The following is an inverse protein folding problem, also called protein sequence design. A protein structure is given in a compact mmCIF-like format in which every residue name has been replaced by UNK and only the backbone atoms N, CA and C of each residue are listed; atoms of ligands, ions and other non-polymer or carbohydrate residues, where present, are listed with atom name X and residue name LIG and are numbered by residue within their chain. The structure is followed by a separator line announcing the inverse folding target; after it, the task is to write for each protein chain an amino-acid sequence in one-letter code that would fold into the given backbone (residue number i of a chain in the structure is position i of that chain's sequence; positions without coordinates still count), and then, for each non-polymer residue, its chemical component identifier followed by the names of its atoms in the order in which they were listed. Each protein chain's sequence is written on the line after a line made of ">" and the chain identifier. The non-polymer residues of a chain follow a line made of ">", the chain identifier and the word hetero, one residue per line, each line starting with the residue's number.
data_IF_936039815810
#
_entry.id   IF_936039815810
#
_cell.length_a   1.000
_cell.length_b   1.000
_cell.length_c   1.000
_cell.angle_alpha   90.00
_cell.angle_beta   90.00
_cell.angle_gamma   90.00
#
_symmetry.space_group_name_H-M   'P 1'
#
loop_
_entity.id
_entity.type
_entity.pdbx_description
1 polymer ?
#
# COMPACT_ATOMS: atom_id res chain seq x y z
N UNK A 1 -1.66 16.50 -17.86
CA UNK A 1 -0.30 17.21 -17.37
C UNK A 1 -1.01 16.40 -16.25
N UNK A 2 0.34 16.21 -14.85
CA UNK A 2 0.11 15.59 -13.72
C UNK A 2 -0.41 16.49 -12.73
N UNK A 3 -1.32 16.09 -11.95
CA UNK A 3 -2.27 16.55 -11.48
C UNK A 3 -2.08 16.33 -9.44
N UNK A 4 -1.90 14.85 -9.52
CA UNK A 4 -1.36 13.67 -8.19
C UNK A 4 -0.33 12.85 -8.20
N UNK A 5 0.42 13.00 -7.32
CA UNK A 5 1.41 11.82 -6.92
C UNK A 5 0.02 10.89 -6.10
N UNK A 6 0.07 9.55 -6.32
CA UNK A 6 -0.66 8.43 -5.32
C UNK A 6 0.23 7.65 -5.16
N UNK A 7 0.92 7.46 -3.45
CA UNK A 7 1.84 6.74 -3.18
C UNK A 7 1.42 5.69 -2.20
N UNK A 8 1.37 4.59 -2.42
CA UNK A 8 1.32 3.48 -1.17
C UNK A 8 2.10 3.65 -0.27
N UNK A 9 1.85 3.44 0.64
CA UNK A 9 2.55 3.54 2.48
C UNK A 9 3.59 2.99 2.68
N UNK A 10 3.24 1.42 2.89
CA UNK A 10 4.20 0.65 3.28
C UNK A 10 5.43 0.28 2.33
N UNK A 11 6.61 -0.04 3.00
CA UNK A 11 8.13 -0.28 2.07
C UNK A 11 8.24 0.26 0.83
N UNK A 12 6.89 1.67 0.77
CA UNK A 12 6.90 3.06 0.16
C UNK A 12 7.69 4.17 0.49
N UNK A 13 7.10 4.42 0.92
CA UNK A 13 7.37 6.03 2.06
C UNK A 13 8.30 5.62 2.81
N UNK A 14 8.66 4.14 3.46
CA UNK A 14 9.79 4.14 4.35
C UNK A 14 10.63 2.82 3.61
N UNK A 15 11.70 2.61 4.00
CA UNK A 15 12.62 1.35 3.52
C UNK A 15 12.01 0.04 4.33
N UNK A 16 12.09 -0.75 3.43
CA UNK A 16 11.35 -2.09 3.90
C UNK A 16 12.71 -2.77 4.95
N UNK A 17 13.24 -2.60 4.87
CA UNK A 17 14.80 -2.89 5.74
C UNK A 17 14.09 -2.48 7.08
N UNK A 18 13.33 -1.39 7.69
CA UNK A 18 12.71 -1.42 8.82
C UNK A 18 11.74 -2.68 9.55
N UNK A 19 11.47 -3.94 8.38
CA UNK A 19 10.61 -5.00 8.51
C UNK A 19 9.47 -5.03 9.41
N UNK A 20 8.76 -3.81 8.65
CA UNK A 20 7.32 -3.02 9.75
C UNK A 20 6.46 -4.14 8.76
N UNK A 21 6.24 -4.25 7.34
CA UNK A 21 5.66 -4.91 6.42
C UNK A 21 5.67 -6.02 6.90
N UNK A 22 6.95 -7.29 7.21
CA UNK A 22 7.18 -8.23 7.48
C UNK A 22 6.46 -8.47 8.52
N UNK A 23 6.88 -8.29 9.61
CA UNK A 23 5.81 -8.28 10.84
C UNK A 23 4.35 -7.93 10.90
N UNK A 24 3.91 -6.98 9.81
CA UNK A 24 2.45 -6.94 9.62
C UNK A 24 2.44 -8.77 8.59
N UNK A 25 2.85 -8.65 7.35
CA UNK A 25 2.50 -10.03 6.96
C UNK A 25 2.65 -11.32 7.84
N UNK A 26 3.86 -11.02 8.89
CA UNK A 26 3.50 -12.52 9.91
C UNK A 26 2.15 -12.51 10.26
N UNK A 27 2.18 -11.54 11.20
CA UNK A 27 0.44 -10.97 12.21
C UNK A 27 -0.60 -11.53 11.29
N UNK A 28 -0.66 -11.59 9.49
CA UNK A 28 -1.68 -11.62 8.81
C UNK A 28 -2.11 -13.22 9.07
N UNK A 29 -0.72 -13.84 8.84
CA UNK A 29 -0.58 -15.35 8.74
C UNK A 29 -1.13 -15.67 9.92
N UNK A 30 -0.78 -15.31 10.73
CA UNK A 30 -1.34 -15.72 12.30
C UNK A 30 -2.91 -15.83 12.46
N UNK A 31 -2.93 -14.54 12.50
CA UNK A 31 -4.58 -14.19 12.82
C UNK A 31 -5.21 -15.35 11.95
N UNK A 32 -5.39 -15.06 10.60
CA UNK A 32 -5.61 -16.45 9.73
C UNK A 32 -5.62 -18.12 9.98
N UNK A 33 -4.22 -18.08 10.28
CA UNK A 33 -4.09 -19.70 11.21
C UNK A 33 -4.84 -19.80 12.03
N UNK A 34 -4.90 -19.35 13.05
CA UNK A 34 -6.00 -19.19 14.38
C UNK A 34 -7.70 -18.90 13.83
N UNK A 35 -8.27 -18.55 12.65
CA UNK A 35 -9.03 -18.57 11.78
C UNK A 35 -9.38 -19.82 11.83
N UNK A 36 -8.89 -20.26 10.79
CA UNK A 36 -9.24 -21.23 9.98
C UNK A 36 -8.41 -22.66 10.73
N UNK A 37 -8.26 -22.70 11.82
CA UNK A 37 -7.13 -23.89 12.62
C UNK A 37 -6.33 -24.91 11.49
N UNK A 38 -5.81 -24.13 10.71
CA UNK A 38 -4.32 -24.75 9.82
C UNK A 38 -3.53 -24.05 10.19
N UNK A 39 -2.21 -24.29 9.74
CA UNK A 39 -0.74 -24.36 9.66
C UNK A 39 -0.43 -22.81 9.10
N UNK A 40 0.53 -21.71 9.41
CA UNK A 40 0.33 -20.27 8.54
C UNK A 40 1.24 -20.98 7.64
N UNK A 41 1.91 -21.58 7.49
CA UNK A 41 2.49 -22.04 6.13
C UNK A 41 1.25 -22.63 4.69
N UNK A 42 0.44 -23.31 5.71
CA UNK A 42 -1.13 -23.71 4.67
C UNK A 42 -2.14 -22.43 4.18
N UNK A 43 -1.64 -21.65 5.27
CA UNK A 43 -2.58 -20.18 4.82
C UNK A 43 -2.03 -19.34 3.87
N UNK A 44 -0.43 -19.64 4.11
CA UNK A 44 0.11 -19.22 2.97
C UNK A 44 0.23 -19.53 1.35
N UNK A 45 0.20 -20.80 1.60
CA UNK A 45 -0.24 -21.39 0.32
C UNK A 45 -1.59 -21.20 -0.23
N UNK A 46 -2.70 -21.15 0.33
CA UNK A 46 -4.14 -20.84 0.05
C UNK A 46 -4.26 -19.55 -0.54
N UNK A 47 -3.70 -18.60 0.00
CA UNK A 47 -3.30 -16.96 -0.15
C UNK A 47 -2.75 -16.85 -1.51
N UNK A 48 -1.82 -17.40 -1.63
CA UNK A 48 -0.75 -17.57 -2.88
C UNK A 48 -1.79 -17.99 -4.21
N UNK A 49 -2.80 -18.69 -3.60
CA UNK A 49 -3.77 -19.25 -5.10
C UNK A 49 -4.56 -17.87 -4.79
N UNK A 50 -5.51 -17.96 -3.88
CA UNK A 50 -6.18 -16.46 -3.92
C UNK A 50 -6.07 -15.52 -4.01
N UNK A 51 -5.17 -14.89 -4.06
CA UNK A 51 -4.33 -13.38 -4.61
C UNK A 51 -4.61 -13.41 -5.65
N UNK A 52 -4.93 -14.15 -7.28
CA UNK A 52 -5.62 -13.59 -8.33
C UNK A 52 -6.74 -13.45 -7.91
N UNK A 53 -7.76 -13.40 -7.38
CA UNK A 53 -8.92 -13.26 -7.29
C UNK A 53 -9.24 -12.41 -6.03
N UNK A 54 -8.46 -12.39 -4.91
CA UNK A 54 -7.99 -11.23 -4.31
C UNK A 54 -7.41 -10.52 -3.62
N UNK A 55 -7.48 -8.98 -3.78
CA UNK A 55 -6.26 -8.41 -3.56
C UNK A 55 -5.84 -8.19 -1.79
N UNK A 56 -6.70 -8.57 -0.93
CA UNK A 56 -5.78 -8.75 0.33
C UNK A 56 -6.12 -10.04 1.03
N UNK A 57 -5.86 -10.62 1.84
CA UNK A 57 -5.99 -11.46 3.38
C UNK A 57 -7.09 -11.57 3.63
N UNK A 58 -7.52 -10.17 4.07
CA UNK A 58 -9.10 -9.60 4.59
C UNK A 58 -10.16 -10.02 3.45
N UNK A 59 -9.96 -9.52 2.61
CA UNK A 59 -11.35 -9.60 1.48
C UNK A 59 -11.36 -11.53 1.28
N UNK A 60 -10.30 -11.74 0.98
CA UNK A 60 -10.42 -13.39 1.23
C UNK A 60 -11.11 -14.09 2.11
N UNK A 61 -10.42 -13.79 3.60
CA UNK A 61 -11.61 -14.17 4.80
C UNK A 61 -12.67 -13.84 4.82
N UNK A 62 -12.90 -12.43 4.45
CA UNK A 62 -14.72 -12.03 4.08
C UNK A 62 -15.31 -12.78 3.34
N UNK A 63 -14.81 -13.02 2.07
CA UNK A 63 -15.41 -13.47 0.86
C UNK A 63 -15.82 -14.93 1.61
N UNK A 64 -14.81 -15.64 1.48
CA UNK A 64 -14.58 -17.45 1.49
C UNK A 64 -15.18 -18.06 2.78
N UNK A 65 -14.39 -17.40 3.38
CA UNK A 65 -14.83 -17.90 5.19
C UNK A 65 -15.99 -17.44 5.91
N UNK A 66 -16.47 -16.18 5.18
CA UNK A 66 -17.53 -15.22 5.90
C UNK A 66 -17.37 -14.40 7.04
N UNK A 67 -16.12 -14.67 6.89
CA UNK A 67 -15.51 -13.52 8.14
C UNK A 67 -16.16 -12.11 8.61
N UNK A 68 -16.51 -11.38 9.75
CA UNK A 68 -16.85 -10.18 9.68
C UNK A 68 -16.67 -9.22 10.40
N UNK A 69 -15.08 -9.49 11.58
CA UNK A 69 -15.21 -9.11 12.79
C UNK A 69 -13.75 -8.44 12.54
N UNK A 70 -13.86 -7.52 11.25
CA UNK A 70 -12.76 -6.56 10.56
C UNK A 70 -11.57 -5.50 11.96
N UNK A 71 -12.20 -5.09 13.00
CA UNK A 71 -11.81 -4.91 13.73
C UNK A 71 -11.01 -5.62 15.01
N UNK A 72 -11.50 -6.93 15.34
CA UNK A 72 -10.49 -7.92 15.83
C UNK A 72 -9.45 -7.67 14.64
N UNK A 73 -9.76 -8.12 13.44
CA UNK A 73 -8.64 -8.22 12.65
C UNK A 73 -7.31 -7.37 12.72
N UNK A 74 -8.11 -5.74 12.67
CA UNK A 74 -7.22 -4.90 12.17
C UNK A 74 -6.24 -5.04 13.54
N UNK A 75 -7.16 -4.93 14.66
CA UNK A 75 -6.58 -4.90 16.17
C UNK A 75 -5.37 -5.92 16.87
N UNK A 76 -5.55 -6.84 15.61
CA UNK A 76 -4.20 -8.53 15.91
C UNK A 76 -3.36 -7.70 15.02
N UNK A 77 -3.36 -7.72 13.76
CA UNK A 77 -2.75 -7.08 12.34
C UNK A 77 -1.70 -6.12 12.73
N UNK A 78 -2.33 -5.23 13.34
CA UNK A 78 -1.74 -3.54 13.53
C UNK A 78 -1.84 -3.23 14.80
N UNK A 79 -1.05 -3.97 16.01
CA UNK A 79 -0.94 -3.56 17.57
C UNK A 79 -0.32 -2.68 17.77
N UNK A 80 -0.54 -1.71 18.94
CA UNK A 80 0.17 -0.55 19.26
C UNK A 80 1.93 -0.77 19.51
N UNK A 81 2.62 0.03 19.14
CA UNK A 81 3.88 0.29 18.76
C UNK A 81 4.56 -0.15 17.69
N UNK A 82 3.82 -0.95 16.65
CA UNK A 82 4.21 -1.46 15.68
C UNK A 82 4.79 -1.16 14.82
N UNK A 83 5.05 0.54 14.65
CA UNK A 83 6.14 1.38 13.71
C UNK A 83 6.76 1.84 15.20
N UNK A 84 7.34 1.52 15.92
CA UNK A 84 8.28 2.12 16.85
C UNK A 84 9.65 2.18 16.35
N UNK A 85 9.91 1.57 15.99
CA UNK A 85 11.34 1.62 14.61
C UNK A 85 11.50 2.63 13.54
N UNK A 86 10.19 2.90 13.28
CA UNK A 86 10.25 4.63 12.26
C UNK A 86 10.67 5.65 12.97
N UNK A 87 11.76 6.44 12.41
CA UNK A 87 11.84 7.45 13.35
C UNK A 87 11.79 8.68 11.96
N UNK A 88 12.16 10.24 12.18
CA UNK A 88 11.27 10.96 11.56
C UNK A 88 12.78 11.20 10.09
N UNK A 89 11.99 11.50 9.44
CA UNK A 89 13.33 10.90 8.34
C UNK A 89 13.04 12.57 7.37
N UNK A 90 14.22 13.51 8.01
CA UNK A 90 14.19 14.67 7.42
C UNK A 90 14.43 14.64 5.98
N UNK A 91 15.22 14.15 5.23
CA UNK A 91 15.13 13.75 3.77
C UNK A 91 14.16 13.42 2.97
N UNK A 92 13.55 12.50 3.44
CA UNK A 92 12.03 12.51 3.16
C UNK A 92 11.08 13.46 2.88
N UNK A 93 10.93 14.13 4.01
CA UNK A 93 10.15 15.57 4.59
C UNK A 93 10.63 16.39 3.33
N UNK A 94 11.97 16.68 3.30
CA UNK A 94 12.32 17.89 2.32
C UNK A 94 12.49 17.58 1.11
N UNK A 95 12.23 16.22 0.48
CA UNK A 95 12.81 15.99 -0.76
C UNK A 95 10.65 16.09 -1.35
N UNK A 96 9.88 15.59 -0.25
CA UNK A 96 8.65 15.58 -0.70
C UNK A 96 7.77 16.41 -0.90
N UNK A 97 8.48 17.37 -0.24
CA UNK A 97 8.18 19.34 -0.08
C UNK A 97 7.99 20.12 -1.08
N UNK A 98 9.48 19.62 -1.35
CA UNK A 98 9.53 20.23 -2.62
C UNK A 98 9.04 19.90 -4.19
N UNK A 99 8.58 18.92 -3.97
CA UNK A 99 7.60 18.39 -4.94
C UNK A 99 6.32 18.95 -4.85
N UNK A 100 6.15 19.94 -6.50
CA UNK A 100 5.03 21.23 -6.12
C UNK A 100 3.41 20.73 -6.73
N UNK A 101 3.55 19.02 -6.87
CA UNK A 101 2.34 18.35 -7.26
C UNK A 101 1.97 17.85 -5.75
N UNK A 102 0.20 18.17 -5.80
CA UNK A 102 -0.45 17.67 -4.37
C UNK A 102 -0.16 15.60 -4.63
N UNK A 103 -0.13 15.53 -3.27
CA UNK A 103 0.22 13.96 -2.79
C UNK A 103 -0.80 13.38 -2.23
N UNK A 104 -1.41 11.86 -2.21
CA UNK A 104 -2.35 11.32 -1.40
C UNK A 104 -1.85 9.68 -1.52
N UNK A 105 -2.14 8.89 0.12
CA UNK A 105 -1.62 8.02 -0.05
C UNK A 105 -3.07 7.09 -0.56
N UNK A 106 -2.75 6.00 -0.99
CA UNK A 106 -3.33 4.89 -1.47
C UNK A 106 -3.16 3.43 -0.48
N UNK A 107 -3.70 2.86 0.46
CA UNK A 107 -3.07 1.93 1.13
C UNK A 107 -4.22 0.85 1.48
N UNK A 108 -3.77 -0.67 1.67
CA UNK A 108 -4.34 -1.67 2.18
C UNK A 108 -4.47 -2.11 3.75
N UNK A 109 -3.41 -1.20 4.27
CA UNK A 109 -4.16 -0.93 5.70
C UNK A 109 -4.85 -0.05 5.96
N UNK A 110 -5.47 -0.54 7.39
CA UNK A 110 -6.56 0.55 7.94
C UNK A 110 -5.77 2.27 8.07
N UNK A 111 -6.64 3.18 8.06
CA UNK A 111 -5.96 4.16 8.10
C UNK A 111 -6.03 4.87 9.09
N UNK A 112 -6.03 4.18 10.86
CA UNK A 112 -5.14 3.87 11.97
C UNK A 112 -3.44 3.60 12.00
N UNK A 113 -3.09 2.91 11.25
CA UNK A 113 -2.17 2.57 10.83
C UNK A 113 -1.14 3.24 9.68
N UNK A 114 -1.81 3.90 8.40
CA UNK A 114 -1.07 4.98 7.89
C UNK A 114 -0.97 6.22 8.60
N UNK A 115 -1.88 6.71 9.27
CA UNK A 115 -1.60 8.10 10.47
C UNK A 115 -0.43 7.74 11.63
N UNK A 116 -0.33 6.50 11.74
CA UNK A 116 0.78 6.37 12.32
C UNK A 116 2.44 6.41 12.28
N UNK A 117 2.28 5.69 11.02
CA UNK A 117 3.24 5.75 9.94
C UNK A 117 4.16 7.05 9.53
N UNK A 118 3.07 7.81 9.44
CA UNK A 118 3.14 8.91 8.64
C UNK A 118 3.49 10.53 9.48
N UNK A 119 2.67 10.13 10.65
CA UNK A 119 3.16 10.65 11.97
C UNK A 119 4.90 10.87 12.64
N UNK A 120 5.15 9.10 12.57
CA UNK A 120 6.25 8.58 12.46
C UNK A 120 7.88 9.30 11.83
N UNK A 121 7.30 9.19 10.88
CA UNK A 121 7.93 9.68 9.37
C UNK A 121 7.99 11.39 9.61
N UNK A 122 7.60 12.44 9.90
CA UNK A 122 7.04 13.73 10.39
C UNK A 122 6.91 14.17 9.03
N UNK A 123 5.91 13.27 8.26
CA UNK A 123 5.45 14.07 7.17
C UNK A 123 3.62 13.68 6.37
N UNK A 124 2.83 13.87 8.00
CA UNK A 124 1.24 13.91 7.45
C UNK A 124 0.73 14.77 6.86
N UNK A 125 1.52 16.19 7.52
CA UNK A 125 0.86 17.39 6.93
C UNK A 125 1.50 17.31 5.26
N UNK A 126 1.88 16.59 4.38
CA UNK A 126 2.44 16.55 3.27
C UNK A 126 1.67 15.99 2.23
N UNK A 127 0.82 15.19 2.64
CA UNK A 127 -0.24 14.34 2.19
C UNK A 127 -1.87 14.83 1.94
N UNK A 128 -2.75 15.29 1.46
CA UNK A 128 -3.95 15.75 1.07
C UNK A 128 -5.16 15.22 1.11
N UNK A 129 -4.44 13.86 1.20
CA UNK A 129 -5.77 12.67 1.08
C UNK A 129 -4.85 11.39 2.14
N UNK A 130 -5.53 10.41 2.40
CA UNK A 130 -5.41 8.98 2.76
C UNK A 130 -6.30 8.59 2.82
N UNK A 131 -5.94 7.22 1.47
CA UNK A 131 -7.39 6.44 0.96
C UNK A 131 -7.00 4.81 1.67
N UNK A 132 -7.77 4.24 2.45
CA UNK A 132 -7.58 3.29 3.64
C UNK A 132 -8.65 2.19 2.34
N UNK A 133 -8.58 0.89 2.96
CA UNK A 133 -9.35 0.14 2.56
C UNK A 133 -10.79 0.09 3.26
N UNK A 134 -11.22 0.61 3.87
CA UNK A 134 -12.28 0.48 4.96
C UNK A 134 -13.51 1.83 4.05
N UNK A 135 -12.69 2.94 3.19
CA UNK A 135 -12.98 3.72 2.06
C UNK A 135 -13.96 2.82 1.02
N UNK A 136 -13.67 1.49 0.74
CA UNK A 136 -14.08 0.90 -0.13
C UNK A 136 -14.64 -0.31 0.01
N UNK A 137 -15.14 -0.81 1.18
CA UNK A 137 -15.73 -1.79 1.20
C UNK A 137 -14.68 -2.77 1.72
N UNK A 138 -13.82 -2.35 2.17
CA UNK A 138 -12.39 -3.58 2.30
C UNK A 138 -11.68 -4.03 1.24
N UNK A 139 -12.31 -3.85 0.11
CA UNK A 139 -11.35 -3.90 -1.50
C UNK A 139 -10.49 -2.78 -1.63
N UNK A 140 -9.08 -3.70 -1.58
CA UNK A 140 -8.02 -2.79 -1.51
C UNK A 140 -7.21 -3.08 -3.28
N UNK A 141 -5.89 -2.65 -3.17
CA UNK A 141 -5.38 -2.68 -4.42
C UNK A 141 -5.24 -4.28 -4.63
N UNK A 142 -4.99 -4.85 -5.60
CA UNK A 142 -5.35 -4.14 -7.13
C UNK A 142 -6.51 -4.13 -7.58
N UNK A 143 -7.45 -3.86 -6.79
CA UNK A 143 -9.06 -4.04 -7.24
C UNK A 143 -9.37 -2.72 -7.65
N UNK A 144 -10.05 -2.91 -9.22
CA UNK A 144 -10.40 -1.42 -9.84
C UNK A 144 -11.24 -0.52 -9.71
N UNK A 145 -12.17 -1.01 -8.42
CA UNK A 145 -13.05 -0.52 -7.35
C UNK A 145 -12.22 0.83 -6.83
N UNK A 146 -11.12 0.12 -6.08
CA UNK A 146 -10.04 1.01 -4.84
C UNK A 146 -9.61 2.23 -5.67
N UNK A 147 -8.94 1.57 -7.24
CA UNK A 147 -8.21 2.87 -7.64
C UNK A 147 -9.10 3.60 -8.22
N UNK A 148 -10.98 3.25 -8.73
CA UNK A 148 -11.97 4.42 -9.29
C UNK A 148 -11.88 5.03 -7.94
N UNK A 149 -12.29 4.46 -6.80
CA UNK A 149 -12.66 5.36 -5.59
C UNK A 149 -11.41 6.18 -5.23
N UNK A 150 -10.53 6.24 -5.48
CA UNK A 150 -9.09 7.16 -4.78
C UNK A 150 -9.60 8.14 -6.24
N UNK A 151 -9.45 8.09 -7.49
CA UNK A 151 -9.13 8.83 -8.16
C UNK A 151 -11.01 9.35 -8.71
N UNK A 152 -11.95 9.06 -8.25
CA UNK A 152 -13.36 10.18 -7.80
C UNK A 152 -12.79 11.13 -6.28
N UNK A 153 -12.00 10.70 -5.94
CA UNK A 153 -11.77 11.07 -3.95
C UNK A 153 -11.10 12.04 -4.54
N UNK A 154 -10.27 12.16 -5.30
CA UNK A 154 -8.87 13.31 -5.92
C UNK A 154 -9.51 14.02 -6.77
N UNK A 155 -10.81 13.87 -7.79
CA UNK A 155 -11.59 14.67 -8.54
C UNK A 155 -10.47 14.74 -9.61
N UNK A 156 -9.69 13.75 -10.09
CA UNK A 156 -8.76 13.55 -11.39
C UNK A 156 -9.40 12.27 -12.10
N UNK A 157 -8.66 12.44 -13.57
CA UNK A 157 -8.84 11.22 -14.42
C UNK A 157 -7.33 10.34 -14.42
N UNK A 158 -7.41 9.58 -14.56
CA UNK A 158 -6.23 8.42 -14.74
C UNK A 158 -4.94 8.95 -15.00
N UNK A 159 -5.16 9.18 -16.07
CA UNK A 159 -4.08 10.08 -16.93
C UNK A 159 -3.48 11.31 -16.23
N UNK A 160 -4.10 12.10 -14.91
CA UNK A 160 -3.41 12.97 -14.58
C UNK A 160 -2.77 12.61 -13.03
N UNK A 161 -2.71 10.97 -12.93
CA UNK A 161 -2.26 10.48 -11.98
C UNK A 161 -0.81 9.80 -12.17
N UNK A 162 0.06 9.93 -11.55
CA UNK A 162 1.23 9.08 -10.90
C UNK A 162 1.19 8.07 -9.95
N UNK A 163 1.00 6.69 -10.06
CA UNK A 163 0.86 5.76 -8.64
C UNK A 163 2.08 5.48 -8.46
N UNK A 164 2.55 4.93 -7.43
CA UNK A 164 3.79 4.75 -6.91
C UNK A 164 3.84 3.39 -5.74
N UNK A 165 4.55 2.37 -6.02
CA UNK A 165 3.92 0.97 -5.41
C UNK A 165 5.08 0.19 -4.90
N UNK A 166 5.70 -0.44 -3.96
CA UNK A 166 6.92 -0.92 -4.47
C UNK A 166 6.14 -2.84 -4.41
N UNK A 167 4.84 -2.87 -4.90
CA UNK A 167 4.51 -4.14 -5.12
C UNK A 167 3.86 -4.28 -6.49
N UNK A 168 4.17 -5.25 -7.77
CA UNK A 168 4.60 -5.07 -8.97
C UNK A 168 2.92 -5.30 -9.24
N UNK A 169 2.54 -6.47 -8.75
CA UNK A 169 0.59 -6.81 -8.71
C UNK A 169 -0.03 -5.26 -8.90
N UNK A 170 0.45 -4.41 -7.81
CA UNK A 170 0.09 -3.57 -7.70
C UNK A 170 -0.31 -2.37 -8.33
N UNK A 171 1.05 -1.79 -9.30
CA UNK A 171 1.14 -1.22 -10.12
C UNK A 171 0.66 -1.90 -11.39
N UNK A 172 0.50 -2.58 -11.71
CA UNK A 172 0.48 -3.66 -12.69
C UNK A 172 -1.33 -3.71 -13.08
N UNK A 173 -2.03 -3.59 -11.62
CA UNK A 173 -3.62 -3.21 -11.89
C UNK A 173 -3.91 -1.79 -11.88
N UNK A 174 -3.11 -0.95 -11.94
CA UNK A 174 -3.70 0.39 -11.93
C UNK A 174 -3.00 0.90 -13.77
N UNK A 175 -1.94 0.53 -14.15
CA UNK A 175 -1.60 0.26 -15.50
C UNK A 175 -2.65 -0.79 -16.46
N UNK A 176 -3.18 -1.67 -15.88
CA UNK A 176 -4.47 -2.38 -16.51
C UNK A 176 -5.39 -1.57 -16.78
N UNK A 177 -5.30 -0.51 -16.15
CA UNK A 177 -6.50 0.66 -16.23
C UNK A 177 -6.05 1.58 -17.20
N UNK A 178 -4.86 1.74 -17.22
CA UNK A 178 -4.46 2.91 -18.49
C UNK A 178 -3.73 4.34 -17.38
N UNK A 179 -3.83 3.90 -16.15
CA UNK A 179 -2.96 4.52 -15.59
C UNK A 179 -1.48 4.83 -15.69
N UNK A 180 -0.64 5.81 -14.93
CA UNK A 180 0.90 5.75 -15.26
C UNK A 180 1.62 5.27 -14.00
N UNK A 181 1.73 4.07 -13.80
CA UNK A 181 2.31 3.50 -12.62
C UNK A 181 3.80 3.35 -12.62
N UNK A 182 4.57 3.43 -11.37
CA UNK A 182 6.07 3.06 -11.40
C UNK A 182 5.75 1.97 -9.94
N UNK A 183 7.00 0.87 -10.37
CA UNK A 183 7.26 0.13 -9.00
C UNK A 183 8.85 0.59 -8.31
N UNK A 184 8.64 1.10 -7.35
CA UNK A 184 9.50 1.14 -6.45
C UNK A 184 10.24 -0.61 -5.86
N UNK A 185 11.39 -0.60 -6.57
CA UNK A 185 12.18 -1.97 -6.14
C UNK A 185 13.61 -1.68 -5.65
N UNK A 186 13.46 -1.52 -4.06
CA UNK A 186 14.52 -0.89 -3.58
C UNK A 186 15.80 -1.82 -3.55
N UNK A 187 15.61 -3.33 -3.70
CA UNK A 187 16.67 -4.25 -3.65
C UNK A 187 16.95 -4.94 -5.06
N UNK A 188 15.64 -4.25 -6.18
CA UNK A 188 16.17 -5.40 -7.15
C UNK A 188 15.74 -6.80 -6.86
N UNK A 189 14.73 -6.77 -6.32
CA UNK A 189 13.78 -8.82 -6.22
C UNK A 189 13.17 -8.54 -7.79
N UNK A 190 13.16 -7.46 -8.40
CA UNK A 190 12.24 -7.54 -9.52
C UNK A 190 13.03 -7.39 -10.66
N UNK A 191 14.13 -8.10 -11.18
CA UNK A 191 15.16 -7.43 -12.06
C UNK A 191 14.52 -7.32 -13.43
N UNK A 192 13.54 -8.83 -13.59
CA UNK A 192 13.12 -8.92 -14.88
C UNK A 192 11.77 -7.84 -15.40
N UNK A 193 11.47 -6.66 -13.98
CA UNK A 193 10.51 -6.37 -14.81
C UNK A 193 10.27 -5.34 -15.71
N UNK A 194 9.70 -4.94 -16.18
CA UNK A 194 9.64 -4.22 -17.74
C UNK A 194 8.90 -3.01 -17.87
N UNK A 195 8.21 -2.76 -16.99
CA UNK A 195 7.44 -1.63 -16.63
C UNK A 195 8.32 -0.44 -15.87
N UNK A 196 8.21 0.76 -15.81
CA UNK A 196 8.68 1.99 -15.26
C UNK A 196 9.24 1.51 -13.91
N UNK A 197 10.48 1.94 -13.59
CA UNK A 197 10.89 0.88 -12.14
C UNK A 197 11.96 1.77 -11.55
N UNK A 198 12.18 2.42 -10.09
CA UNK A 198 12.88 3.07 -9.79
C UNK A 198 13.15 2.19 -8.68
N UNK A 199 14.66 2.50 -8.02
CA UNK A 199 15.28 2.14 -6.74
C UNK A 199 15.19 3.04 -5.63
N UNK A 200 15.58 4.37 -5.39
CA UNK A 200 15.24 5.33 -4.59
C UNK A 200 13.70 6.49 -5.27
N UNK A 201 12.88 6.60 -4.27
CA UNK A 201 11.82 7.13 -4.39
C UNK A 201 12.04 8.64 -4.89
N UNK A 202 13.62 9.27 -4.25
CA UNK A 202 13.65 10.32 -5.41
C UNK A 202 13.73 10.53 -6.80
N UNK A 203 13.80 9.68 -7.00
CA UNK A 203 14.10 8.66 -8.46
C UNK A 203 12.86 9.24 -9.71
N UNK A 204 11.70 9.68 -8.64
CA UNK A 204 10.29 9.68 -9.68
C UNK A 204 10.25 11.09 -10.27
N UNK A 205 11.01 11.95 -9.68
CA UNK A 205 11.34 13.35 -10.29
C UNK A 205 11.92 13.39 -11.77
N UNK A 206 11.97 11.76 -12.23
CA UNK A 206 12.36 11.89 -13.93
C UNK A 206 11.18 11.63 -14.64
N UNK A 207 9.41 11.55 -13.78
CA UNK A 207 8.51 11.09 -14.32
C UNK A 207 7.42 12.85 -14.08
N UNK A 208 8.22 12.94 -12.95
CA UNK A 208 7.04 14.39 -12.59
C UNK A 208 7.00 15.44 -13.90
N UNK A 209 7.98 16.35 -14.68
CA UNK A 209 9.00 16.64 -15.38
C UNK A 209 7.50 17.45 -16.57
#
# INVERSE_FOLDING_TARGET
>A
MLKYLLFDLDNTLYSRHYGLENNVSRRIFEFASALLGIPPEEVRRQRMEARKQYGTCLEWLMTEEGFTDVEAYFAAVHPPGEADALVPDTELRAFLAGIPVPKAVLTNAPREHADLVLDKLGISDLFTHIIDVRQCNFFGKPRREFFEYALRTLGVNIDEVLFVDDHPFYVEGFLALGGKGILLDEDNFHSDYTQPKIRELKEITRYIG
#
